data_IF_364597537257
#
_entry.id   IF_364597537257
#
_cell.length_a   1.000
_cell.length_b   1.000
_cell.length_c   1.000
_cell.angle_alpha   90.00
_cell.angle_beta   90.00
_cell.angle_gamma   90.00
#
_symmetry.space_group_name_H-M   'P 1'
#
loop_
_entity.id
_entity.type
_entity.pdbx_description
1 polymer ?
#
# COMPACT_ATOMS: atom_id res chain seq x y z
N UNK A 1 20.66 -14.07 45.83
CA UNK A 1 20.74 -13.55 44.59
C UNK A 1 19.88 -13.16 43.70
N UNK A 2 19.29 -11.70 43.05
CA UNK A 2 18.38 -11.89 42.48
C UNK A 2 19.12 -12.52 40.84
N UNK A 3 18.28 -12.99 40.21
CA UNK A 3 18.42 -13.47 38.54
C UNK A 3 18.07 -12.02 37.93
N UNK A 4 19.69 -12.04 36.90
CA UNK A 4 19.37 -11.00 35.98
C UNK A 4 18.21 -10.65 35.20
N UNK A 5 17.84 -9.69 34.54
CA UNK A 5 16.89 -9.98 33.88
C UNK A 5 16.67 -10.20 32.76
N UNK A 6 16.16 -11.15 32.27
CA UNK A 6 16.05 -11.98 30.71
C UNK A 6 16.21 -10.92 29.95
N UNK A 7 17.26 -10.40 29.05
CA UNK A 7 17.06 -9.65 27.93
C UNK A 7 16.66 -10.54 26.66
N UNK A 8 15.62 -10.17 26.10
CA UNK A 8 15.52 -11.11 24.68
C UNK A 8 15.71 -9.39 23.77
N UNK A 9 16.74 -10.39 22.64
CA UNK A 9 16.79 -9.73 21.43
C UNK A 9 15.60 -9.56 20.61
N UNK A 10 14.40 -8.48 20.33
CA UNK A 10 13.52 -7.46 19.70
C UNK A 10 13.46 -8.31 18.28
N UNK A 11 12.55 -9.76 18.06
CA UNK A 11 13.09 -10.47 16.67
C UNK A 11 11.86 -9.54 15.86
N UNK A 12 12.50 -8.92 14.77
CA UNK A 12 12.14 -8.26 13.64
C UNK A 12 10.72 -9.15 13.26
N UNK A 13 9.23 -7.95 13.21
CA UNK A 13 7.72 -8.67 13.10
C UNK A 13 7.35 -8.05 11.33
N UNK A 14 6.76 -8.72 10.83
CA UNK A 14 6.11 -8.13 9.22
C UNK A 14 5.13 -6.85 10.19
N UNK A 15 5.60 -5.67 9.28
CA UNK A 15 4.71 -4.87 9.44
C UNK A 15 3.43 -4.93 9.14
N UNK A 16 2.70 -4.29 9.96
CA UNK A 16 0.96 -4.82 10.18
C UNK A 16 0.34 -3.40 9.46
N UNK A 17 -0.24 -2.97 8.38
CA UNK A 17 -1.42 -2.27 8.14
C UNK A 17 -2.94 -1.87 9.45
N UNK A 18 -2.81 -1.05 10.05
CA UNK A 18 -3.84 -1.09 11.38
C UNK A 18 -5.03 -0.31 10.71
N UNK A 19 -6.14 -1.17 10.64
CA UNK A 19 -7.44 -1.34 9.74
C UNK A 19 -8.10 -0.05 10.00
N UNK A 20 -8.07 0.04 11.97
CA UNK A 20 -9.12 1.58 12.15
C UNK A 20 -8.48 2.89 11.84
N UNK A 21 -6.72 2.73 11.46
CA UNK A 21 -6.29 3.84 10.57
C UNK A 21 -6.06 3.95 9.39
N UNK A 22 -7.23 3.34 8.68
CA UNK A 22 -7.29 3.80 6.86
C UNK A 22 -8.50 4.24 7.27
N UNK A 23 -8.24 5.71 6.26
CA UNK A 23 -8.55 6.60 5.52
C UNK A 23 -8.08 6.89 4.21
N UNK A 24 -9.45 6.52 2.66
CA UNK A 24 -10.39 6.16 2.54
C UNK A 24 -10.85 4.79 3.28
N UNK A 25 -11.82 4.45 3.76
CA UNK A 25 -12.52 3.23 4.28
C UNK A 25 -12.36 2.35 2.78
N UNK A 26 -11.63 1.14 3.16
CA UNK A 26 -11.13 0.50 1.80
C UNK A 26 -12.45 -0.79 1.51
N UNK A 27 -13.52 -0.63 2.10
CA UNK A 27 -14.46 -1.26 1.86
C UNK A 27 -15.50 -0.08 0.73
N UNK A 28 -15.38 0.99 0.42
CA UNK A 28 -15.77 1.62 -0.43
C UNK A 28 -15.44 1.66 -1.91
N UNK A 29 -16.29 2.75 -2.41
CA UNK A 29 -15.64 2.66 -3.84
C UNK A 29 -15.19 4.53 -3.95
N UNK A 30 -14.22 4.68 -4.95
CA UNK A 30 -13.52 5.62 -4.23
C UNK A 30 -13.69 6.43 -6.01
N UNK A 31 -14.81 7.49 -6.03
CA UNK A 31 -14.56 8.05 -7.56
C UNK A 31 -13.72 8.88 -7.44
N UNK A 32 -12.92 9.14 -9.31
CA UNK A 32 -11.98 9.76 -9.36
C UNK A 32 -11.88 10.18 -10.39
N UNK A 33 -11.43 11.59 -10.82
CA UNK A 33 -11.47 12.71 -12.04
C UNK A 33 -12.58 12.71 -12.41
N UNK A 34 -12.71 12.90 -14.04
CA UNK A 34 -14.09 13.46 -14.59
C UNK A 34 -14.96 14.53 -13.95
N UNK A 35 -16.07 14.82 -14.25
CA UNK A 35 -17.05 16.02 -13.94
C UNK A 35 -17.31 15.52 -11.70
N UNK A 36 -17.66 13.93 -11.97
CA UNK A 36 -18.42 13.81 -10.63
C UNK A 36 -17.15 13.24 -9.64
N UNK A 37 -16.42 12.85 -9.76
CA UNK A 37 -15.15 12.00 -9.42
C UNK A 37 -14.30 13.66 -8.44
N UNK A 38 -13.64 12.92 -7.47
CA UNK A 38 -12.26 13.39 -6.31
C UNK A 38 -11.05 13.80 -7.48
N UNK A 39 -10.87 14.82 -7.34
CA UNK A 39 -9.39 14.62 -8.47
C UNK A 39 -8.13 15.10 -7.67
N UNK A 40 -8.71 14.72 -6.26
CA UNK A 40 -7.59 14.03 -5.72
C UNK A 40 -7.94 14.04 -3.95
N UNK A 41 -7.32 12.70 -3.07
CA UNK A 41 -8.13 12.61 -1.87
C UNK A 41 -6.48 12.13 -1.25
N UNK A 42 -6.55 12.36 0.18
CA UNK A 42 -5.55 11.98 0.86
C UNK A 42 -5.99 10.75 1.57
N UNK A 43 -4.74 9.51 1.51
CA UNK A 43 -4.79 7.99 2.34
C UNK A 43 -3.97 8.34 3.65
N UNK A 44 -4.37 8.14 4.29
CA UNK A 44 -3.58 7.92 5.93
C UNK A 44 -4.21 6.44 5.98
N UNK A 45 -3.01 5.85 6.54
CA UNK A 45 -3.00 4.70 7.57
C UNK A 45 -2.04 4.52 9.14
N UNK A 46 -1.84 3.69 9.18
CA UNK A 46 -1.22 3.37 10.58
C UNK A 46 -0.59 2.14 11.00
N UNK A 47 0.77 1.83 10.79
CA UNK A 47 1.51 0.71 10.50
C UNK A 47 1.89 0.53 12.06
N UNK A 48 2.09 -1.06 12.74
CA UNK A 48 2.22 -1.43 13.71
C UNK A 48 3.32 -2.59 13.59
N UNK A 49 4.66 -2.46 14.23
CA UNK A 49 5.54 -4.01 14.05
C UNK A 49 6.69 -3.51 15.03
N UNK A 50 7.65 -4.48 15.32
CA UNK A 50 8.57 -4.33 15.75
C UNK A 50 9.59 -4.78 14.65
N UNK A 51 10.28 -3.65 14.47
CA UNK A 51 11.85 -3.38 13.09
C UNK A 51 12.68 -3.89 13.62
N UNK A 52 13.34 -3.93 14.93
CA UNK A 52 14.90 -4.23 15.09
C UNK A 52 15.88 -3.64 14.68
N UNK A 53 15.45 -2.21 14.26
CA UNK A 53 15.97 -0.99 14.23
C UNK A 53 15.99 -0.78 12.27
N UNK A 54 15.50 -1.51 11.90
CA UNK A 54 15.11 -1.27 10.21
C UNK A 54 13.96 -0.43 10.30
N UNK A 55 13.99 0.61 8.95
CA UNK A 55 13.05 1.59 8.38
C UNK A 55 11.96 0.25 7.85
N UNK A 56 10.64 0.78 7.93
CA UNK A 56 9.51 0.51 7.24
C UNK A 56 8.98 1.72 5.97
N UNK A 57 9.08 0.46 4.68
CA UNK A 57 9.33 1.14 3.99
C UNK A 57 8.08 1.14 3.51
N UNK A 58 7.35 1.91 2.10
CA UNK A 58 6.03 2.17 1.84
C UNK A 58 5.98 2.04 0.47
N UNK A 59 5.05 1.28 -0.20
CA UNK A 59 5.05 1.88 -1.81
C UNK A 59 3.00 1.68 -2.04
N UNK A 60 2.82 2.79 -3.22
CA UNK A 60 1.34 2.53 -3.46
C UNK A 60 1.23 2.26 -4.65
N UNK A 61 0.56 0.78 -4.80
CA UNK A 61 0.28 0.41 -6.69
C UNK A 61 -0.93 0.66 -7.05
N UNK A 62 -0.75 1.18 -8.55
CA UNK A 62 -1.96 0.65 -9.55
C UNK A 62 -1.97 -0.33 -9.73
N UNK A 63 -3.26 -1.36 -10.25
CA UNK A 63 -3.66 -2.18 -10.57
C UNK A 63 -2.38 -3.48 -10.08
N UNK A 64 -2.40 -3.81 -8.87
CA UNK A 64 -1.42 -4.36 -8.40
C UNK A 64 -2.17 -5.81 -8.58
N UNK A 65 -1.11 -6.77 -9.14
CA UNK A 65 -1.87 -7.92 -9.95
C UNK A 65 -1.83 -7.74 -11.62
N UNK A 66 -1.62 -6.53 -11.91
CA UNK A 66 -1.47 -6.85 -13.60
C UNK A 66 0.39 -6.70 -13.69
N UNK A 67 0.81 -7.26 -15.05
CA UNK A 67 2.33 -6.99 -15.24
C UNK A 67 2.01 -6.19 -16.10
N UNK A 68 3.61 -5.14 -16.18
CA UNK A 68 3.59 -3.77 -16.76
C UNK A 68 4.69 -4.19 -17.50
N UNK A 69 5.43 -3.43 -18.50
CA UNK A 69 6.08 -3.73 -19.23
C UNK A 69 7.31 -3.89 -19.12
N UNK A 70 7.75 -4.00 -17.78
CA UNK A 70 9.21 -4.31 -17.14
C UNK A 70 8.84 -5.63 -16.30
N UNK A 71 7.49 -6.64 -16.48
CA UNK A 71 7.74 -7.56 -15.78
C UNK A 71 7.05 -7.54 -13.85
N UNK A 72 7.27 -6.23 -13.61
CA UNK A 72 6.31 -6.17 -12.28
C UNK A 72 4.93 -6.20 -12.24
N UNK A 73 4.55 -6.62 -11.03
CA UNK A 73 3.70 -7.07 -10.74
C UNK A 73 2.27 -6.27 -10.64
N UNK A 74 2.12 -4.69 -11.21
CA UNK A 74 1.71 -3.62 -11.28
C UNK A 74 1.65 -2.82 -12.52
N UNK A 75 0.37 -2.14 -12.63
CA UNK A 75 0.53 -0.98 -13.73
C UNK A 75 1.53 0.25 -13.67
N UNK A 76 1.46 0.88 -11.97
CA UNK A 76 1.99 1.95 -12.16
C UNK A 76 2.61 1.91 -10.52
N UNK A 77 3.67 2.79 -9.98
CA UNK A 77 4.02 2.23 -8.81
C UNK A 77 4.14 4.04 -8.23
N UNK A 78 3.51 4.49 -7.13
CA UNK A 78 3.91 5.64 -6.64
C UNK A 78 5.43 5.29 -5.43
N UNK A 79 6.31 5.84 -5.49
CA UNK A 79 7.55 5.17 -4.53
C UNK A 79 7.86 6.23 -3.73
N UNK A 80 7.50 7.69 -4.29
CA UNK A 80 7.78 8.69 -2.91
C UNK A 80 7.02 8.91 -1.51
N UNK A 81 7.45 7.39 -0.91
CA UNK A 81 6.53 7.46 0.40
C UNK A 81 7.72 7.49 1.66
N UNK A 82 6.80 8.78 2.45
CA UNK A 82 8.03 8.85 3.73
C UNK A 82 8.33 7.28 5.15
N UNK A 83 9.58 6.85 4.20
CA UNK A 83 10.21 5.95 5.12
C UNK A 83 9.60 6.30 6.34
N UNK A 84 9.12 4.79 7.23
CA UNK A 84 8.98 5.19 8.95
C UNK A 84 10.22 5.08 9.57
N UNK A 85 10.59 5.63 10.95
CA UNK A 85 12.01 5.48 11.22
C UNK A 85 11.54 3.91 12.19
N UNK A 86 12.59 3.38 12.69
CA UNK A 86 12.32 1.67 13.32
C UNK A 86 11.60 2.22 14.82
N UNK A 87 11.02 1.00 14.97
CA UNK A 87 9.91 1.41 16.00
C UNK A 87 9.88 -0.50 16.51
N UNK A 88 9.11 -0.25 18.21
CA UNK A 88 9.05 -1.53 18.45
C UNK A 88 7.38 -1.80 18.63
N UNK A 89 6.62 -2.63 19.06
CA UNK A 89 5.19 -2.72 19.36
C UNK A 89 4.86 -1.95 20.47
N UNK A 90 5.43 -1.56 21.36
CA UNK A 90 5.48 -0.84 22.62
C UNK A 90 4.95 0.49 22.45
N UNK A 91 5.37 1.06 21.30
CA UNK A 91 5.24 2.60 20.70
C UNK A 91 4.31 2.87 19.82
N UNK A 92 3.70 1.35 19.79
CA UNK A 92 2.19 1.33 19.37
C UNK A 92 1.99 1.51 17.52
N UNK A 93 1.09 2.10 17.50
CA UNK A 93 0.62 2.55 15.83
C UNK A 93 1.49 3.71 15.35
N UNK A 94 2.08 3.84 14.44
CA UNK A 94 3.10 5.05 13.71
C UNK A 94 1.97 5.58 12.73
N UNK A 95 1.82 6.74 12.48
CA UNK A 95 1.02 7.17 11.13
C UNK A 95 1.78 7.35 10.12
N UNK A 96 1.03 6.86 8.51
CA UNK A 96 1.93 7.50 7.79
C UNK A 96 0.88 8.91 7.00
N UNK A 97 1.61 9.78 7.19
CA UNK A 97 1.44 11.33 6.85
C UNK A 97 1.80 11.59 5.37
N UNK A 98 1.24 12.27 4.97
CA UNK A 98 1.35 13.00 3.83
C UNK A 98 1.43 12.58 2.50
N UNK A 99 0.60 10.90 2.41
CA UNK A 99 0.31 10.13 1.16
C UNK A 99 -0.80 10.80 0.61
N UNK A 100 -0.89 11.52 -0.66
CA UNK A 100 -2.17 11.83 -1.48
C UNK A 100 -1.97 10.69 -2.61
N UNK A 101 -3.56 10.90 -3.62
CA UNK A 101 -3.58 10.57 -4.81
C UNK A 101 -4.13 11.70 -5.37
N UNK A 102 -3.56 12.03 -6.56
CA UNK A 102 -3.57 13.51 -7.87
C UNK A 102 -4.21 12.37 -9.12
N UNK A 103 -5.45 12.89 -9.08
CA UNK A 103 -5.98 12.40 -10.70
C UNK A 103 -5.10 13.55 -12.00
N UNK A 104 -5.02 12.43 -13.18
CA UNK A 104 -4.24 12.53 -14.05
C UNK A 104 -2.58 12.43 -13.40
N UNK A 105 -2.11 12.24 -12.44
CA UNK A 105 -0.50 11.63 -12.04
C UNK A 105 0.12 10.36 -12.91
N UNK A 106 -1.32 9.79 -13.23
CA UNK A 106 -0.54 8.62 -14.17
C UNK A 106 -2.00 8.63 -15.37
N UNK A 107 -1.55 7.61 -16.71
CA UNK A 107 -2.43 8.06 -17.50
C UNK A 107 -3.56 6.40 -17.67
N UNK A 108 -4.33 6.76 -16.75
CA UNK A 108 -5.41 6.05 -16.09
C UNK A 108 -6.39 5.59 -17.11
N UNK A 109 -7.22 4.83 -17.47
CA UNK A 109 -8.37 4.84 -18.67
C UNK A 109 -9.12 5.00 -17.68
N UNK A 110 -10.74 5.76 -17.74
CA UNK A 110 -11.93 5.27 -17.40
C UNK A 110 -12.37 3.89 -16.99
N UNK A 111 -12.78 3.70 -15.98
CA UNK A 111 -13.06 2.25 -15.55
C UNK A 111 -12.86 1.92 -14.15
N UNK A 112 -13.10 0.75 -13.77
CA UNK A 112 -12.59 0.12 -12.28
C UNK A 112 -11.02 0.31 -12.25
N UNK A 113 -10.56 0.24 -11.01
CA UNK A 113 -9.20 0.41 -10.85
C UNK A 113 -8.85 -0.14 -9.76
N UNK A 114 -7.55 -0.56 -8.57
CA UNK A 114 -7.00 -1.24 -7.83
C UNK A 114 -5.77 -0.09 -7.48
N UNK A 115 -5.92 0.13 -6.23
CA UNK A 115 -4.96 0.60 -5.47
C UNK A 115 -4.90 0.11 -4.31
N UNK A 116 -3.13 -0.41 -4.33
CA UNK A 116 -2.92 -1.19 -3.01
C UNK A 116 -1.72 -0.39 -2.47
N UNK A 117 -1.55 -0.56 -1.37
CA UNK A 117 -1.04 0.27 -0.54
C UNK A 117 0.12 -1.33 0.26
N UNK A 118 1.28 -1.17 0.33
CA UNK A 118 2.10 -2.29 0.80
C UNK A 118 3.16 -1.65 1.85
N UNK A 119 3.47 -1.96 2.70
CA UNK A 119 4.58 -2.48 4.20
C UNK A 119 5.46 -3.38 4.29
N UNK A 120 6.41 -3.01 4.25
CA UNK A 120 7.45 -3.93 4.37
C UNK A 120 8.81 -3.23 4.88
N UNK A 121 9.49 -4.30 5.27
CA UNK A 121 11.23 -3.45 5.53
C UNK A 121 12.48 -3.23 4.28
N UNK A 122 12.23 -4.28 3.18
CA UNK A 122 12.81 -4.13 1.93
C UNK A 122 11.58 -4.66 0.56
N UNK A 123 11.70 -3.62 0.55
CA UNK A 123 11.66 -3.66 -1.89
C UNK A 123 12.56 -4.05 -2.53
N UNK A 124 12.50 -5.50 -3.45
CA UNK A 124 13.54 -5.57 -4.36
C UNK A 124 13.56 -4.59 -5.33
N UNK A 125 14.36 -3.99 -5.97
CA UNK A 125 14.64 -2.67 -6.62
C UNK A 125 13.94 -3.15 -8.30
N UNK A 126 14.35 -4.63 -8.35
CA UNK A 126 14.08 -5.04 -9.74
C UNK A 126 12.45 -5.12 -9.97
N UNK A 127 11.96 -5.81 -9.41
CA UNK A 127 10.87 -6.26 -9.59
C UNK A 127 9.62 -5.27 -8.46
N UNK A 128 10.00 -4.40 -8.16
CA UNK A 128 9.30 -3.70 -6.56
C UNK A 128 8.41 -4.44 -5.93
N UNK A 129 8.64 -5.87 -5.22
CA UNK A 129 8.39 -6.09 -4.59
C UNK A 129 8.72 -6.14 -3.61
N UNK A 130 7.58 -6.63 -2.14
CA UNK A 130 8.52 -7.09 -0.99
C UNK A 130 9.61 -8.15 -1.50
N UNK A 131 10.69 -7.73 -0.68
CA UNK A 131 11.74 -8.88 -0.73
C UNK A 131 11.40 -10.31 -0.63
N UNK A 132 10.70 -10.10 1.42
CA UNK A 132 10.04 -11.27 1.54
C UNK A 132 8.58 -10.91 2.07
N UNK A 133 8.15 -11.93 1.19
CA UNK A 133 6.34 -11.41 1.43
C UNK A 133 6.08 -12.02 2.26
N UNK A 134 6.65 -12.73 3.61
CA UNK A 134 6.20 -12.71 5.01
C UNK A 134 6.45 -11.37 6.20
N UNK A 135 7.29 -11.11 5.31
CA UNK A 135 7.35 -9.48 5.75
C UNK A 135 6.99 -8.35 5.01
N UNK A 136 5.31 -8.76 4.94
CA UNK A 136 4.62 -7.79 4.50
C UNK A 136 3.34 -7.47 4.47
N UNK A 137 2.40 -6.24 4.39
CA UNK A 137 0.96 -6.73 5.00
C UNK A 137 1.01 -5.15 3.60
N UNK A 138 -0.70 -5.87 3.36
CA UNK A 138 -0.73 -5.17 1.81
C UNK A 138 -2.64 -4.58 2.11
N UNK A 139 -2.95 -3.62 2.24
CA UNK A 139 -4.55 -3.17 1.87
C UNK A 139 -4.56 -2.85 0.43
N UNK A 140 -6.32 -2.81 -0.19
CA UNK A 140 -6.34 -2.23 -1.25
C UNK A 140 -7.45 -1.73 -1.40
N UNK A 141 -8.07 -0.41 -2.40
CA UNK A 141 -8.99 0.36 -2.34
C UNK A 141 -9.34 0.08 -3.74
N UNK A 142 -10.75 -0.25 -3.92
CA UNK A 142 -11.38 -0.20 -5.39
C UNK A 142 -12.04 1.51 -5.84
N UNK A 143 -11.37 1.89 -6.49
CA UNK A 143 -12.01 3.30 -7.27
C UNK A 143 -12.52 2.90 -9.06
N UNK A 144 -13.14 3.83 -8.72
CA UNK A 144 -13.83 4.30 -10.51
C UNK A 144 -13.08 5.26 -10.65
N UNK A 145 -12.08 5.40 -11.85
CA UNK A 145 -11.80 6.31 -12.30
C UNK A 145 -13.26 7.26 -14.05
N UNK A 146 -13.21 8.17 -13.48
CA UNK A 146 -14.36 8.93 -14.20
C UNK A 146 -13.90 9.62 -15.17
N UNK A 147 -14.65 9.40 -16.64
CA UNK A 147 -14.97 10.01 -17.68
C UNK A 147 -15.19 11.15 -17.48
N UNK A 148 -15.60 12.31 -19.10
CA UNK A 148 -16.71 13.11 -18.90
C UNK A 148 -18.10 13.04 -19.11
N UNK A 149 -18.66 13.18 -18.02
CA UNK A 149 -20.05 12.30 -17.75
C UNK A 149 -20.60 11.70 -16.58
N UNK A 150 -21.44 10.60 -16.77
CA UNK A 150 -21.55 9.84 -15.45
C UNK A 150 -20.86 9.36 -15.34
N UNK A 151 -20.57 9.09 -13.78
CA UNK A 151 -19.64 8.35 -13.20
C UNK A 151 -20.33 6.98 -12.40
N UNK A 152 -20.72 5.82 -12.91
CA UNK A 152 -21.27 4.76 -12.40
C UNK A 152 -20.58 4.80 -11.09
N UNK A 153 -21.68 4.36 -9.63
CA UNK A 153 -21.09 3.85 -8.79
C UNK A 153 -20.85 1.89 -8.36
N UNK A 154 -20.81 1.79 -9.48
CA UNK A 154 -20.81 0.21 -9.92
C UNK A 154 -19.15 -0.41 -10.42
N UNK A 155 -18.58 -0.96 -9.92
CA UNK A 155 -17.66 -1.30 -10.34
C UNK A 155 -17.73 -2.74 -11.68
N UNK A 156 -18.04 -2.36 -12.23
CA UNK A 156 -17.88 -3.26 -13.56
C UNK A 156 -16.31 -3.35 -13.96
N UNK A 157 -15.97 -4.56 -14.73
CA UNK A 157 -15.01 -4.82 -15.24
C UNK A 157 -13.31 -4.56 -14.86
N UNK A 158 -13.51 -4.82 -13.55
CA UNK A 158 -12.12 -4.84 -12.58
C UNK A 158 -11.45 -5.49 -13.15
N UNK A 159 -9.49 -4.76 -13.13
CA UNK A 159 -8.81 -5.74 -13.24
C UNK A 159 -8.16 -6.64 -12.69
N UNK A 160 -8.20 -8.26 -13.41
CA UNK A 160 -7.86 -9.49 -12.68
C UNK A 160 -6.46 -9.16 -11.96
N UNK A 161 -6.30 -10.34 -11.06
CA UNK A 161 -5.27 -10.35 -10.63
C UNK A 161 -4.26 -11.88 -10.91
N UNK A 162 -3.70 -11.44 -12.14
CA UNK A 162 -3.02 -12.73 -12.65
C UNK A 162 -1.25 -12.64 -13.24
N UNK A 163 -0.79 -11.32 -11.88
CA UNK A 163 0.35 -10.82 -11.69
C UNK A 163 0.50 -11.09 -10.03
N UNK A 164 1.41 -11.90 -9.53
CA UNK A 164 2.11 -12.07 -8.04
C UNK A 164 3.85 -12.09 -8.06
N UNK A 165 4.03 -11.40 -6.78
CA UNK A 165 5.10 -11.02 -6.58
C UNK A 165 5.85 -12.33 -6.56
N UNK A 166 7.02 -12.43 -6.79
CA UNK A 166 7.43 -14.21 -6.96
C UNK A 166 7.88 -14.44 -5.59
N UNK A 167 7.49 -15.71 -5.24
CA UNK A 167 7.33 -16.58 -4.13
C UNK A 167 9.21 -16.64 -4.08
N UNK A 168 9.77 -16.23 -2.52
CA UNK A 168 11.20 -16.85 -2.51
C UNK A 168 11.46 -17.79 -2.63
N UNK A 169 12.89 -17.90 -3.36
CA UNK A 169 13.47 -19.56 -4.14
C UNK A 169 13.70 -20.19 -2.75
#
# INVERSE_FOLDING_TARGET
MPTPPITYEPTQSPPIIVASGLSPDPRGILLVGGDEGATEFGITASILSEDAGEDVKVALYVDYGLTNALGQPFRFALQTFPELPPATLADGPRPLVGVRWVDGAFPIQPGCHRLTLVATHEFDTATGCPKHLNDSSQVTWHFQQCDVGECPAALEDCPATDATCPLEP
#
